data_IF_456540431404
#
_entry.id   IF_456540431404
#
_cell.length_a   1.000
_cell.length_b   1.000
_cell.length_c   1.000
_cell.angle_alpha   90.00
_cell.angle_beta   90.00
_cell.angle_gamma   90.00
#
_symmetry.space_group_name_H-M   'P 1'
#
loop_
_entity.id
_entity.type
_entity.pdbx_description
1 polymer ?
#
# COMPACT_ATOMS: atom_id res chain seq x y z
N UNK A 1 -3.90 -21.79 22.93
CA UNK A 1 -4.41 -20.78 21.97
C UNK A 1 -4.62 -19.46 22.18
N UNK A 2 -4.36 -18.04 21.86
CA UNK A 2 -4.77 -17.01 22.44
C UNK A 2 -6.13 -17.19 22.97
N UNK A 3 -6.39 -15.65 23.46
CA UNK A 3 -7.82 -15.03 23.61
C UNK A 3 -8.31 -14.69 22.29
N UNK A 4 -9.42 -14.79 21.99
CA UNK A 4 -10.63 -13.98 21.11
C UNK A 4 -11.51 -13.40 21.58
N UNK A 5 -11.52 -12.14 21.19
CA UNK A 5 -12.63 -11.26 21.50
C UNK A 5 -13.08 -10.79 21.13
N UNK A 6 -14.59 -10.86 20.37
CA UNK A 6 -15.74 -10.12 19.53
C UNK A 6 -16.42 -9.10 20.35
N UNK A 7 -17.05 -8.06 19.38
CA UNK A 7 -17.96 -7.02 19.62
C UNK A 7 -18.46 -6.90 18.32
N UNK A 8 -19.70 -6.98 18.15
CA UNK A 8 -20.83 -6.98 17.77
C UNK A 8 -21.94 -5.43 18.12
N UNK A 9 -22.18 -4.58 16.82
CA UNK A 9 -23.15 -4.12 17.95
C UNK A 9 -23.43 -3.03 16.52
N UNK A 10 -24.06 -1.80 16.11
CA UNK A 10 -24.30 -1.07 15.39
C UNK A 10 -22.49 0.09 15.32
N UNK A 11 -22.66 0.54 16.80
CA UNK A 11 -21.85 1.57 16.53
C UNK A 11 -20.81 0.99 18.06
N UNK A 12 -19.36 1.27 17.91
CA UNK A 12 -18.57 0.56 18.59
C UNK A 12 -17.45 1.86 18.72
N UNK A 13 -17.71 2.09 20.16
CA UNK A 13 -16.31 3.72 20.41
C UNK A 13 -15.79 2.67 21.73
N UNK A 14 -14.39 2.77 21.50
CA UNK A 14 -13.67 2.36 22.48
C UNK A 14 -12.53 3.74 22.56
N UNK A 15 -12.63 4.09 24.00
CA UNK A 15 -12.07 5.59 24.00
C UNK A 15 -10.45 4.52 25.44
N UNK A 16 -10.86 3.53 25.60
CA UNK A 16 -9.67 3.13 26.77
C UNK A 16 -8.67 1.66 25.98
N UNK A 17 -8.10 0.72 27.05
CA UNK A 17 -7.78 -0.50 26.42
C UNK A 17 -8.25 -1.34 26.61
N UNK A 18 -7.96 -2.51 25.42
CA UNK A 18 -8.34 -3.74 24.84
C UNK A 18 -6.88 -4.22 24.81
N UNK A 19 -6.98 -5.30 25.61
CA UNK A 19 -5.28 -6.35 25.92
C UNK A 19 -6.01 -7.15 25.56
N UNK A 20 -5.53 -8.43 24.26
CA UNK A 20 -5.85 -9.70 24.16
C UNK A 20 -3.87 -10.39 24.08
N UNK A 21 -3.43 -9.73 24.19
CA UNK A 21 -2.07 -10.06 24.46
C UNK A 21 -1.36 -11.24 25.28
N UNK A 22 -0.29 -12.38 25.00
CA UNK A 22 -0.04 -12.96 25.66
C UNK A 22 1.30 -13.72 25.11
N UNK A 23 1.60 -15.14 25.76
CA UNK A 23 2.51 -15.44 25.13
C UNK A 23 2.27 -16.48 23.69
N UNK A 24 1.20 -16.91 23.67
CA UNK A 24 0.43 -16.84 22.61
C UNK A 24 -0.28 -15.43 22.07
N UNK A 25 -0.14 -14.60 21.22
CA UNK A 25 -1.38 -13.30 20.87
C UNK A 25 -2.76 -14.17 20.50
N UNK A 26 -3.68 -13.08 21.09
CA UNK A 26 -4.94 -12.92 20.71
C UNK A 26 -5.49 -13.08 19.52
N UNK A 27 -6.86 -12.55 19.62
CA UNK A 27 -7.31 -11.77 18.67
C UNK A 27 -8.60 -10.81 19.20
N UNK A 28 -8.63 -9.66 18.15
CA UNK A 28 -9.71 -8.94 18.87
C UNK A 28 -10.61 -8.54 16.91
N UNK A 29 -11.71 -8.90 17.68
CA UNK A 29 -12.77 -9.03 16.56
C UNK A 29 -13.67 -7.83 16.53
N UNK A 30 -14.19 -6.85 15.58
CA UNK A 30 -14.91 -5.83 15.75
C UNK A 30 -15.83 -5.79 14.54
N UNK A 31 -16.91 -6.48 14.44
CA UNK A 31 -18.52 -5.92 13.99
C UNK A 31 -19.48 -5.13 13.53
N UNK A 32 -19.00 -3.95 13.20
CA UNK A 32 -19.88 -2.64 13.43
C UNK A 32 -19.85 -1.82 12.27
N UNK A 33 -21.48 -1.20 12.00
CA UNK A 33 -21.64 -0.28 10.79
C UNK A 33 -20.43 0.72 11.57
N UNK A 34 -20.70 1.14 12.41
CA UNK A 34 -19.54 2.49 12.60
C UNK A 34 -18.33 2.11 14.24
N UNK A 35 -17.48 2.20 14.14
CA UNK A 35 -16.24 2.10 14.81
C UNK A 35 -15.67 3.04 15.20
N UNK A 36 -14.88 3.60 16.50
CA UNK A 36 -14.19 5.10 16.32
C UNK A 36 -13.54 4.39 17.86
N UNK A 37 -11.88 4.25 17.16
CA UNK A 37 -10.82 4.34 18.12
C UNK A 37 -10.55 5.98 18.48
N UNK A 38 -10.93 6.34 19.65
CA UNK A 38 -10.22 7.91 20.48
C UNK A 38 -9.05 8.24 20.59
N UNK A 39 -8.70 9.24 20.38
CA UNK A 39 -7.20 9.57 20.50
C UNK A 39 -6.40 8.60 21.88
N UNK A 40 -6.77 7.91 22.58
CA UNK A 40 -6.12 7.69 23.83
C UNK A 40 -6.40 6.07 23.98
N UNK A 41 -6.75 5.70 23.19
CA UNK A 41 -7.47 4.23 22.65
C UNK A 41 -5.82 3.41 22.65
N UNK A 42 -6.22 2.31 22.89
CA UNK A 42 -4.62 1.26 23.10
C UNK A 42 -5.56 -0.37 22.60
N UNK A 43 -5.28 -0.61 22.20
CA UNK A 43 -5.63 -2.31 21.45
C UNK A 43 -4.54 -2.78 20.62
N UNK A 44 -4.80 -3.99 21.71
CA UNK A 44 -3.23 -4.94 21.18
C UNK A 44 -3.21 -6.51 21.48
N UNK A 45 -2.71 -6.74 20.39
CA UNK A 45 -2.69 -8.40 20.31
C UNK A 45 -1.27 -8.92 20.07
N UNK A 46 -0.58 -8.20 20.71
CA UNK A 46 0.71 -8.69 20.69
C UNK A 46 1.71 -10.30 21.35
N UNK A 47 2.22 -10.97 21.17
CA UNK A 47 2.53 -11.98 21.09
C UNK A 47 4.04 -12.35 21.59
N UNK A 48 4.51 -13.63 22.03
CA UNK A 48 6.17 -14.06 22.57
C UNK A 48 6.87 -14.83 21.77
N UNK A 49 5.63 -15.73 20.84
CA UNK A 49 5.77 -16.75 19.89
C UNK A 49 4.99 -15.96 18.80
N UNK A 50 5.19 -14.88 18.08
CA UNK A 50 4.30 -14.54 16.53
C UNK A 50 2.93 -13.33 17.65
N UNK A 51 2.68 -12.72 16.23
CA UNK A 51 1.44 -11.48 16.66
C UNK A 51 0.12 -11.95 16.44
N UNK A 52 -0.49 -11.42 16.58
CA UNK A 52 -1.81 -11.59 17.11
C UNK A 52 -2.60 -11.19 15.47
N UNK A 53 -4.16 -11.04 15.50
CA UNK A 53 -5.01 -10.37 14.83
C UNK A 53 -5.91 -9.37 15.34
N UNK A 54 -5.98 -8.29 14.78
CA UNK A 54 -6.99 -7.12 14.85
C UNK A 54 -7.74 -7.00 13.25
N UNK A 55 -9.05 -7.80 13.84
CA UNK A 55 -10.10 -7.02 12.28
C UNK A 55 -11.04 -6.25 13.24
N UNK A 56 -11.26 -4.89 11.97
CA UNK A 56 -12.39 -3.86 12.09
C UNK A 56 -13.15 -4.01 11.03
N UNK A 57 -14.17 -4.24 10.95
CA UNK A 57 -15.42 -4.60 10.04
C UNK A 57 -14.69 -5.17 8.48
N UNK A 58 -13.55 -6.18 8.66
CA UNK A 58 -13.55 -7.18 7.95
C UNK A 58 -12.08 -7.86 8.13
N UNK A 59 -11.72 -8.87 7.43
CA UNK A 59 -10.54 -9.90 7.74
C UNK A 59 -9.66 -9.15 6.16
N UNK A 60 -8.51 -9.48 6.01
CA UNK A 60 -7.37 -9.36 5.16
C UNK A 60 -8.01 -9.27 3.51
N UNK A 61 -7.86 -8.49 2.68
CA UNK A 61 -8.41 -8.05 1.74
C UNK A 61 -9.85 -8.98 1.28
N UNK A 62 -10.94 -8.45 2.32
CA UNK A 62 -12.40 -8.73 2.22
C UNK A 62 -12.66 -10.40 3.00
N UNK A 63 -11.47 -11.19 2.92
CA UNK A 63 -12.02 -12.37 3.16
C UNK A 63 -12.87 -12.79 4.49
N UNK A 64 -13.22 -13.90 5.20
CA UNK A 64 -13.86 -14.67 5.94
C UNK A 64 -15.50 -14.26 5.88
N UNK A 65 -16.01 -14.16 6.67
CA UNK A 65 -17.70 -13.68 6.89
C UNK A 65 -17.91 -12.75 7.60
N UNK A 66 -16.94 -12.02 8.33
CA UNK A 66 -16.90 -10.33 9.31
C UNK A 66 -17.81 -9.33 8.57
N UNK A 67 -18.93 -9.16 8.94
CA UNK A 67 -19.70 -7.97 8.73
C UNK A 67 -19.25 -6.86 8.49
N UNK A 68 -18.99 -6.11 7.29
CA UNK A 68 -18.65 -5.14 6.90
C UNK A 68 -18.86 -3.95 7.62
N UNK A 69 -17.46 -3.04 7.97
CA UNK A 69 -17.65 -1.48 8.57
C UNK A 69 -18.71 -0.15 7.26
N UNK A 70 -19.47 0.34 7.90
CA UNK A 70 -19.61 1.26 6.98
C UNK A 70 -18.71 2.80 7.29
N UNK A 71 -18.10 3.17 8.75
CA UNK A 71 -17.42 3.92 9.31
C UNK A 71 -16.89 3.62 10.00
N UNK A 72 -15.10 3.59 9.92
CA UNK A 72 -13.95 3.30 10.70
C UNK A 72 -13.31 4.40 10.94
N UNK A 73 -13.21 4.86 11.99
CA UNK A 73 -12.28 5.71 12.29
C UNK A 73 -11.05 5.53 13.45
N UNK A 74 -10.19 5.67 13.19
CA UNK A 74 -8.86 5.27 14.16
C UNK A 74 -8.19 6.95 14.12
N UNK A 75 -8.74 7.93 15.53
CA UNK A 75 -8.51 9.13 15.59
C UNK A 75 -6.69 9.22 16.13
N UNK A 76 -6.28 10.08 15.56
CA UNK A 76 -4.79 10.77 15.76
C UNK A 76 -4.33 10.44 17.26
N UNK A 77 -3.30 9.61 17.63
CA UNK A 77 -2.90 9.26 19.10
C UNK A 77 -3.10 7.74 19.52
N UNK A 78 -4.49 6.75 19.02
CA UNK A 78 -4.85 5.70 19.11
C UNK A 78 -3.56 4.59 18.81
N UNK A 79 -3.25 3.96 19.49
CA UNK A 79 -2.45 3.22 19.53
C UNK A 79 -2.66 1.72 19.32
N UNK A 80 -2.44 1.08 17.90
CA UNK A 80 -2.74 -0.34 17.88
C UNK A 80 -1.60 -1.21 17.60
N UNK A 81 -1.82 -2.47 17.96
CA UNK A 81 0.12 -3.15 18.01
C UNK A 81 -0.37 -4.74 18.11
N UNK A 82 -0.16 -5.45 16.52
CA UNK A 82 -0.14 -6.62 16.64
C UNK A 82 1.48 -7.58 16.67
N UNK A 83 2.32 -6.93 17.18
CA UNK A 83 3.61 -7.58 16.99
C UNK A 83 4.15 -8.68 17.83
N UNK A 84 5.46 -9.27 17.62
CA UNK A 84 5.99 -10.33 17.78
C UNK A 84 7.26 -9.66 19.12
N UNK A 85 6.86 -10.16 20.48
CA UNK A 85 8.17 -9.49 21.21
C UNK A 85 9.22 -10.49 21.10
N UNK A 86 9.48 -12.20 21.12
CA UNK A 86 10.57 -12.73 21.36
C UNK A 86 10.80 -13.35 19.60
N UNK A 87 9.84 -14.30 19.23
CA UNK A 87 10.34 -14.76 18.18
C UNK A 87 8.70 -14.86 17.31
N UNK A 88 9.10 -15.23 16.30
CA UNK A 88 7.58 -15.37 15.34
C UNK A 88 7.25 -14.29 14.62
N UNK A 89 6.26 -13.98 13.89
CA UNK A 89 6.37 -12.88 12.58
C UNK A 89 5.08 -11.90 13.63
N UNK A 90 5.17 -11.02 13.00
CA UNK A 90 4.16 -9.82 13.36
C UNK A 90 2.73 -9.90 13.05
N UNK A 91 1.95 -9.96 13.30
CA UNK A 91 0.44 -9.79 13.48
C UNK A 91 -0.41 -9.06 12.31
N UNK A 92 -1.48 -9.53 11.93
CA UNK A 92 -1.99 -8.50 11.27
C UNK A 92 -2.91 -7.50 11.71
N UNK A 93 -3.37 -6.05 11.00
CA UNK A 93 -4.48 -5.30 11.73
C UNK A 93 -5.15 -4.80 10.18
N UNK A 94 -6.33 -5.20 10.31
CA UNK A 94 -7.42 -4.62 9.12
C UNK A 94 -7.99 -3.87 9.60
N UNK A 95 -8.35 -2.55 8.99
CA UNK A 95 -9.42 -1.65 9.45
C UNK A 95 -10.39 -2.00 7.59
N UNK A 96 -11.32 -2.08 7.72
CA UNK A 96 -11.98 -2.67 5.87
C UNK A 96 -13.55 -2.23 6.31
N UNK A 97 -13.74 -1.34 5.17
CA UNK A 97 -15.01 -0.84 5.11
C UNK A 97 -15.95 -1.39 3.84
N UNK A 98 -16.87 -2.06 3.55
CA UNK A 98 -17.72 -2.35 2.54
C UNK A 98 -17.41 -1.90 1.20
N UNK A 99 -16.54 -2.19 0.29
CA UNK A 99 -16.80 -2.07 -0.64
C UNK A 99 -17.53 -1.83 -1.99
N UNK A 100 -18.53 -2.35 -1.75
CA UNK A 100 -20.06 -2.24 -2.28
C UNK A 100 -20.64 -0.99 -2.15
N UNK A 101 -19.97 -0.20 -1.19
CA UNK A 101 -21.31 0.99 -0.80
C UNK A 101 -20.03 2.28 -0.83
N UNK A 102 -20.35 3.24 -1.98
CA UNK A 102 -19.52 4.00 -2.21
C UNK A 102 -19.05 5.23 -1.40
N UNK A 103 -19.92 5.31 -0.03
CA UNK A 103 -19.65 6.25 0.99
C UNK A 103 -19.28 5.33 1.99
N UNK A 104 -19.15 4.27 2.26
CA UNK A 104 -18.48 3.24 3.28
C UNK A 104 -16.70 4.06 2.89
N UNK A 105 -16.25 4.79 4.57
CA UNK A 105 -14.89 5.04 4.49
C UNK A 105 -13.80 4.57 5.78
N UNK A 106 -12.84 4.32 5.78
CA UNK A 106 -12.25 4.34 7.02
C UNK A 106 -11.04 5.72 6.83
N UNK A 107 -11.16 6.64 7.69
CA UNK A 107 -10.08 7.20 8.55
C UNK A 107 -9.35 6.93 9.48
N UNK A 108 -7.59 6.62 9.16
CA UNK A 108 -6.90 5.91 9.65
C UNK A 108 -5.77 7.03 10.32
N UNK A 109 -5.68 7.71 11.69
CA UNK A 109 -4.84 8.65 11.64
C UNK A 109 -3.77 8.06 12.76
N UNK A 110 -4.08 6.96 13.54
CA UNK A 110 -3.14 6.44 14.78
C UNK A 110 -2.07 6.05 14.18
N UNK A 111 -1.34 5.21 15.57
CA UNK A 111 0.16 4.52 15.36
C UNK A 111 -0.25 3.24 15.18
N UNK A 112 0.04 2.09 14.09
CA UNK A 112 -0.06 0.62 14.06
C UNK A 112 0.82 0.10 14.19
N UNK A 113 1.49 -0.86 14.75
CA UNK A 113 2.86 -1.96 14.68
C UNK A 113 2.62 -3.25 14.42
N UNK A 114 3.19 -3.82 13.88
CA UNK A 114 3.14 -5.51 13.45
C UNK A 114 4.31 -6.03 13.21
N UNK A 115 5.46 -5.69 14.39
CA UNK A 115 6.86 -6.10 14.05
C UNK A 115 7.10 -7.39 14.27
N UNK A 116 8.15 -7.99 14.16
CA UNK A 116 8.39 -9.24 14.01
C UNK A 116 9.10 -9.13 15.01
N UNK A 117 9.54 -10.38 15.75
CA UNK A 117 10.15 -10.83 17.21
C UNK A 117 11.71 -10.76 17.31
N UNK A 118 12.47 -10.56 17.99
CA UNK A 118 13.72 -10.43 18.19
C UNK A 118 14.63 -11.38 17.61
N UNK A 119 14.46 -12.19 18.05
CA UNK A 119 14.93 -13.35 17.61
C UNK A 119 14.90 -13.89 16.54
N UNK A 120 13.71 -14.13 15.46
CA UNK A 120 13.45 -14.35 14.06
C UNK A 120 11.93 -13.93 14.29
N UNK A 121 11.97 -14.04 12.72
CA UNK A 121 10.37 -13.58 12.43
C UNK A 121 10.11 -12.11 11.54
N UNK A 122 9.37 -12.35 10.35
CA UNK A 122 9.46 -11.17 9.45
C UNK A 122 8.37 -10.35 10.40
N UNK A 123 8.27 -8.84 9.51
CA UNK A 123 7.52 -8.32 9.71
C UNK A 123 5.78 -8.65 9.24
N UNK A 124 4.84 -8.00 10.47
CA UNK A 124 3.96 -8.43 9.74
C UNK A 124 2.58 -7.43 8.81
N UNK A 125 1.62 -7.25 8.86
CA UNK A 125 0.96 -6.50 7.97
C UNK A 125 -0.19 -6.37 8.41
N UNK A 126 -0.67 -4.74 7.39
CA UNK A 126 -1.39 -3.53 7.85
C UNK A 126 -1.98 -3.97 6.61
N UNK A 127 -3.54 -3.32 6.61
CA UNK A 127 -4.49 -2.93 6.18
C UNK A 127 -5.40 -1.65 5.93
N UNK A 128 -5.51 -0.68 5.25
CA UNK A 128 -6.34 0.20 4.78
C UNK A 128 -7.34 0.57 3.83
N UNK A 129 -8.64 -0.28 3.76
CA UNK A 129 -9.83 -0.87 2.20
C UNK A 129 -10.45 -0.14 2.43
N UNK A 130 -11.28 0.72 1.90
CA UNK A 130 -12.58 1.25 1.96
C UNK A 130 -12.52 2.01 0.52
N UNK A 131 -13.84 2.21 -0.13
CA UNK A 131 -13.87 3.31 -1.27
C UNK A 131 -13.45 4.47 -1.08
N UNK A 132 -13.84 5.01 0.13
CA UNK A 132 -13.06 6.15 1.08
C UNK A 132 -12.25 6.07 2.07
N UNK A 133 -10.79 6.75 1.91
CA UNK A 133 -9.82 5.91 2.67
C UNK A 133 -9.44 7.24 2.74
N UNK A 134 -8.74 7.85 4.30
CA UNK A 134 -8.14 8.84 4.49
C UNK A 134 -7.10 8.02 5.27
N UNK A 135 -5.85 8.12 5.48
CA UNK A 135 -4.36 7.91 5.90
C UNK A 135 -4.00 9.02 6.08
N UNK A 136 -3.66 10.27 6.11
CA UNK A 136 -3.24 11.27 6.79
C UNK A 136 -2.72 11.14 7.71
N UNK A 137 -1.70 11.05 8.34
CA UNK A 137 -0.82 11.40 9.63
C UNK A 137 -0.84 9.97 10.43
N UNK A 138 -1.30 8.95 9.60
CA UNK A 138 -1.33 7.52 9.99
C UNK A 138 0.52 7.07 10.17
N UNK A 139 0.62 6.25 11.01
CA UNK A 139 2.25 6.16 11.61
C UNK A 139 1.80 4.37 11.34
N UNK A 140 2.63 3.59 10.66
CA UNK A 140 3.14 1.87 10.40
C UNK A 140 3.97 1.80 10.66
N UNK A 141 4.50 0.92 11.56
CA UNK A 141 5.59 0.09 11.49
C UNK A 141 5.64 -1.47 11.28
N UNK A 142 5.88 -1.94 10.34
CA UNK A 142 6.17 -3.31 9.95
C UNK A 142 7.11 -4.06 9.88
N UNK A 143 8.27 -3.62 10.33
CA UNK A 143 9.54 -3.57 10.12
C UNK A 143 9.73 -5.60 11.00
N UNK A 144 10.91 -6.12 10.88
CA UNK A 144 11.30 -7.13 11.72
C UNK A 144 12.29 -6.67 12.94
N UNK A 145 12.07 -7.08 14.21
CA UNK A 145 12.70 -6.62 14.91
C UNK A 145 14.23 -7.57 15.42
N UNK A 146 14.90 -8.40 14.03
CA UNK A 146 15.55 -9.36 13.93
C UNK A 146 16.37 -8.34 12.42
N UNK A 147 17.74 -8.85 12.33
CA UNK A 147 18.59 -9.02 11.27
C UNK A 147 17.77 -9.94 9.51
N UNK A 148 17.33 -10.63 10.18
CA UNK A 148 17.24 -11.13 9.27
C UNK A 148 15.92 -11.59 8.93
N UNK A 149 15.01 -10.95 9.98
CA UNK A 149 13.65 -10.96 9.58
C UNK A 149 13.23 -10.18 8.18
N UNK A 150 12.51 -10.35 7.02
CA UNK A 150 12.04 -9.75 6.06
C UNK A 150 10.50 -8.41 7.14
N UNK A 151 10.81 -7.14 6.38
CA UNK A 151 10.01 -6.27 6.43
C UNK A 151 8.50 -6.59 5.98
N UNK A 152 7.50 -6.85 6.73
CA UNK A 152 6.25 -6.49 6.82
C UNK A 152 5.57 -6.18 5.48
N UNK A 153 4.48 -5.57 5.27
CA UNK A 153 4.05 -4.85 3.96
C UNK A 153 2.61 -3.78 5.00
N UNK A 154 2.00 -2.96 4.80
CA UNK A 154 1.35 -2.19 4.36
C UNK A 154 0.60 -1.96 2.93
N UNK A 155 -1.28 -2.06 3.47
CA UNK A 155 -1.47 -2.28 1.98
C UNK A 155 -2.78 -1.00 2.28
N UNK A 156 -2.52 -0.46 1.36
CA UNK A 156 -3.49 1.03 0.89
C UNK A 156 -4.69 0.83 -0.11
N UNK A 157 -5.85 0.41 0.01
CA UNK A 157 -6.95 -0.12 -1.17
C UNK A 157 -7.96 0.89 -1.08
N UNK A 158 -8.02 1.72 -2.23
CA UNK A 158 -9.04 2.51 -2.06
C UNK A 158 -9.94 2.67 -3.45
N UNK A 159 -10.77 2.73 -4.34
CA UNK A 159 -10.85 3.26 -5.28
C UNK A 159 -10.40 3.64 -6.59
N UNK A 160 -10.19 4.49 -6.43
CA UNK A 160 -9.24 5.46 -7.05
C UNK A 160 -8.14 6.33 -6.04
N UNK A 161 -6.93 6.25 -6.47
CA UNK A 161 -5.84 7.04 -5.72
C UNK A 161 -4.95 8.28 -6.38
N UNK A 162 -5.09 9.53 -5.85
CA UNK A 162 -3.82 10.43 -6.38
C UNK A 162 -2.94 10.23 -5.36
N UNK A 163 -1.58 10.25 -5.45
CA UNK A 163 -0.23 9.92 -4.61
C UNK A 163 0.09 11.92 -4.53
N UNK A 164 -0.37 12.55 -3.68
CA UNK A 164 0.44 14.64 -3.97
C UNK A 164 0.87 14.47 -2.53
N UNK A 165 0.93 16.34 -2.73
CA UNK A 165 1.67 16.55 -1.73
C UNK A 165 0.80 17.21 -0.72
N UNK A 166 -0.65 17.20 -1.28
CA UNK A 166 -1.75 18.02 -0.27
C UNK A 166 -2.25 16.60 1.02
N UNK A 167 -3.16 16.68 1.85
CA UNK A 167 -4.00 15.57 2.65
C UNK A 167 -5.37 15.35 1.94
N UNK A 168 -5.51 14.41 2.41
CA UNK A 168 -6.91 14.22 1.68
C UNK A 168 -7.98 15.08 2.00
N UNK A 169 -8.72 15.90 1.14
CA UNK A 169 -9.60 16.70 1.91
C UNK A 169 -11.16 16.65 1.35
N UNK A 170 -10.95 15.42 1.30
CA UNK A 170 -12.51 14.70 1.16
C UNK A 170 -13.32 13.97 2.30
N UNK A 171 -12.57 14.17 3.57
CA UNK A 171 -12.75 13.81 5.07
C UNK A 171 -12.65 15.13 5.83
N UNK A 172 -13.73 15.31 6.46
CA UNK A 172 -13.52 15.82 7.85
C UNK A 172 -14.00 15.80 9.24
N UNK A 173 -13.26 15.90 9.76
CA UNK A 173 -13.46 15.34 11.00
C UNK A 173 -13.67 16.68 12.30
N UNK A 174 -15.06 17.56 12.35
CA UNK A 174 -15.26 19.02 13.11
C UNK A 174 -15.95 18.13 14.12
N UNK A 175 -15.72 18.70 15.31
CA UNK A 175 -16.13 18.24 16.94
C UNK A 175 -16.68 16.96 17.37
N UNK A 176 -15.55 15.72 16.95
CA UNK A 176 -16.04 14.75 16.80
C UNK A 176 -17.41 13.86 16.13
N UNK A 177 -17.52 15.14 15.58
CA UNK A 177 -18.97 14.48 14.49
C UNK A 177 -18.21 14.51 12.88
N UNK A 178 -18.24 13.37 12.06
CA UNK A 178 -17.75 13.13 11.01
C UNK A 178 -18.64 13.61 9.85
N UNK A 179 -18.00 14.01 9.01
CA UNK A 179 -18.82 14.70 8.16
C UNK A 179 -18.01 14.23 6.78
N UNK A 180 -18.33 13.80 5.99
CA UNK A 180 -17.66 13.42 4.47
C UNK A 180 -18.60 14.77 3.67
N UNK A 181 -17.51 15.49 2.86
CA UNK A 181 -18.30 16.24 1.98
C UNK A 181 -18.35 15.78 0.75
N UNK A 182 -18.09 14.17 0.44
CA UNK A 182 -18.27 13.67 -0.77
C UNK A 182 -19.58 12.70 -0.27
N UNK A 183 -20.41 13.37 -1.33
CA UNK A 183 -21.73 12.98 -1.76
C UNK A 183 -21.72 11.92 -2.96
N UNK A 184 -20.82 11.59 -3.38
CA UNK A 184 -20.85 10.91 -4.97
C UNK A 184 -20.01 9.98 -4.91
N UNK A 185 -19.81 8.46 -5.23
CA UNK A 185 -18.76 7.52 -5.27
C UNK A 185 -17.36 8.01 -6.39
N UNK A 186 -17.28 8.90 -6.60
CA UNK A 186 -16.60 9.84 -8.23
C UNK A 186 -15.64 10.43 -7.54
N UNK A 187 -15.05 10.37 -6.49
CA UNK A 187 -13.68 11.43 -5.75
C UNK A 187 -12.90 10.72 -5.52
N UNK A 188 -11.86 10.46 -6.33
CA UNK A 188 -10.30 9.83 -5.59
C UNK A 188 -10.12 9.91 -4.35
N UNK A 189 -9.83 8.53 -3.33
CA UNK A 189 -8.83 8.92 -2.55
C UNK A 189 -7.54 10.20 -2.84
N UNK A 190 -6.67 10.50 -2.00
CA UNK A 190 -5.44 11.18 -1.48
C UNK A 190 -4.68 10.77 -0.91
N UNK A 191 -3.49 10.56 -1.51
CA UNK A 191 -2.59 9.86 -0.21
C UNK A 191 -1.06 10.79 -0.76
N UNK A 192 -0.75 11.16 0.57
CA UNK A 192 0.51 12.34 0.79
C UNK A 192 1.93 11.29 0.70
N UNK A 193 2.57 12.00 -0.79
CA UNK A 193 3.79 11.47 -0.66
C UNK A 193 4.44 11.33 0.07
N UNK A 194 4.56 12.09 1.13
CA UNK A 194 5.65 11.66 2.67
C UNK A 194 4.80 10.85 3.72
N UNK A 195 3.80 10.12 3.21
CA UNK A 195 3.10 9.02 4.50
C UNK A 195 3.66 8.02 3.67
N UNK A 196 3.99 7.91 2.51
CA UNK A 196 4.00 6.65 1.88
C UNK A 196 5.47 6.52 2.29
N UNK A 197 6.56 7.61 1.95
CA UNK A 197 7.40 7.83 2.23
C UNK A 197 8.51 7.94 3.57
N UNK A 198 7.22 8.15 4.84
CA UNK A 198 7.22 7.43 6.32
C UNK A 198 7.49 6.04 6.61
N UNK A 199 6.29 5.43 5.44
CA UNK A 199 5.79 3.96 5.55
C UNK A 199 6.81 2.96 5.10
N UNK A 200 7.66 3.25 4.20
CA UNK A 200 8.58 3.12 3.42
C UNK A 200 9.69 2.86 4.11
N UNK A 201 10.16 3.56 5.40
CA UNK A 201 11.19 2.83 6.29
C UNK A 201 11.11 1.96 6.79
N UNK A 202 9.91 1.12 7.42
CA UNK A 202 9.57 0.70 8.20
C UNK A 202 9.05 -0.85 7.65
N UNK A 203 8.59 -0.67 6.51
CA UNK A 203 7.58 -2.05 5.71
C UNK A 203 8.14 -1.33 4.17
N UNK A 204 6.98 -2.66 3.54
CA UNK A 204 6.67 -2.45 2.48
C UNK A 204 5.31 -1.97 1.97
N UNK A 205 5.12 -0.88 0.80
CA UNK A 205 3.91 -0.64 0.84
C UNK A 205 2.97 -0.40 -0.19
N UNK A 206 2.35 -1.36 -0.17
CA UNK A 206 1.52 -1.40 -1.56
C UNK A 206 0.39 -0.92 -1.44
N UNK A 207 0.33 0.15 -2.64
CA UNK A 207 -0.94 1.02 -2.85
C UNK A 207 -1.64 0.26 -4.07
N UNK A 208 -2.74 -0.09 -3.79
CA UNK A 208 -3.62 -0.46 -4.19
C UNK A 208 -5.13 -0.01 -4.98
N UNK A 209 -5.64 -0.41 -6.29
CA UNK A 209 -6.76 0.37 -6.67
C UNK A 209 -7.79 -0.91 -6.89
N UNK A 210 -8.82 -0.78 -6.87
CA UNK A 210 -10.15 -2.26 -7.47
C UNK A 210 -10.90 -1.03 -8.50
N UNK A 211 -11.11 -1.88 -9.76
CA UNK A 211 -11.63 -1.32 -10.81
C UNK A 211 -13.61 -1.73 -10.78
N UNK A 212 -14.06 -2.02 -9.88
CA UNK A 212 -15.13 -1.68 -9.30
C UNK A 212 -15.85 -0.47 -9.01
N UNK A 213 -17.17 -0.39 -9.04
CA UNK A 213 -18.10 0.20 -8.88
C UNK A 213 -17.86 1.58 -10.15
N UNK A 214 -18.16 3.25 -9.90
CA UNK A 214 -17.79 4.30 -11.07
C UNK A 214 -16.99 4.82 -11.05
N UNK A 215 -15.90 4.41 -10.25
CA UNK A 215 -14.47 4.35 -10.27
C UNK A 215 -13.59 3.67 -11.75
N UNK A 216 -12.31 4.11 -11.59
CA UNK A 216 -11.58 3.67 -13.01
C UNK A 216 -10.66 2.62 -12.72
N UNK A 217 -10.42 2.11 -11.34
CA UNK A 217 -9.06 1.67 -10.92
C UNK A 217 -7.97 1.98 -11.39
N UNK A 218 -7.57 3.73 -11.30
CA UNK A 218 -6.26 4.15 -11.74
C UNK A 218 -5.74 4.69 -10.31
N UNK A 219 -4.07 4.36 -10.90
CA UNK A 219 -2.89 4.91 -9.60
C UNK A 219 -2.80 6.56 -10.33
N UNK A 220 -2.69 7.43 -9.56
CA UNK A 220 -1.89 8.86 -9.96
C UNK A 220 -0.55 9.18 -9.22
N UNK A 221 0.09 9.10 -10.02
CA UNK A 221 1.39 9.81 -8.85
C UNK A 221 1.73 11.28 -9.30
N UNK A 222 1.11 12.57 -8.85
CA UNK A 222 1.61 13.58 -8.92
C UNK A 222 2.36 14.52 -8.42
N UNK A 223 2.90 13.65 -7.07
CA UNK A 223 3.99 14.17 -6.06
C UNK A 223 5.33 13.27 -6.37
N UNK A 224 6.60 13.91 -5.92
CA UNK A 224 7.95 12.84 -5.79
C UNK A 224 7.74 11.86 -4.52
N UNK A 225 7.87 10.65 -5.08
CA UNK A 225 8.11 9.84 -3.79
C UNK A 225 9.81 9.55 -3.56
N UNK A 226 10.16 9.54 -2.51
CA UNK A 226 11.45 9.76 -2.85
C UNK A 226 12.19 8.95 -1.33
N UNK A 227 12.10 7.66 -0.95
CA UNK A 227 12.94 7.00 -0.21
C UNK A 227 14.22 6.32 0.07
N UNK A 228 14.68 6.02 1.22
CA UNK A 228 15.69 5.07 1.31
C UNK A 228 15.59 3.79 1.60
N UNK A 229 16.20 2.98 1.66
CA UNK A 229 16.22 1.38 2.42
C UNK A 229 15.93 0.27 1.12
N UNK A 230 15.81 -0.75 2.30
CA UNK A 230 15.65 -1.96 0.69
C UNK A 230 14.04 -2.34 1.18
N UNK A 231 13.31 -1.43 1.17
CA UNK A 231 11.33 -2.09 1.15
C UNK A 231 10.95 -1.77 -0.50
N UNK A 232 9.99 -2.34 -0.50
CA UNK A 232 9.44 -2.70 -1.94
C UNK A 232 8.19 -1.19 -2.11
N UNK A 233 8.15 -0.56 -2.78
CA UNK A 233 7.30 0.30 -3.07
C UNK A 233 6.25 -0.16 -4.44
N UNK A 234 5.17 -0.82 -3.94
CA UNK A 234 4.50 -1.43 -5.08
C UNK A 234 3.03 -0.51 -5.61
N UNK A 235 2.91 -0.24 -6.88
CA UNK A 235 1.78 0.55 -7.29
C UNK A 235 0.56 -0.56 -8.07
N UNK A 236 -0.47 -0.59 -7.26
CA UNK A 236 -1.32 -1.99 -8.22
C UNK A 236 -2.29 -1.86 -8.51
N UNK A 237 -2.73 -0.87 -10.14
CA UNK A 237 -3.93 -0.54 -10.46
C UNK A 237 -4.33 -1.32 -10.98
N UNK A 238 -5.85 -1.39 -11.16
CA UNK A 238 -6.64 -2.14 -12.18
C UNK A 238 -7.00 -1.61 -13.40
N UNK A 239 -6.58 -0.61 -13.40
CA UNK A 239 -6.16 -0.23 -14.73
C UNK A 239 -5.20 0.89 -15.12
N UNK A 240 -4.83 2.21 -14.98
CA UNK A 240 -3.92 3.03 -15.25
C UNK A 240 -3.32 3.16 -14.38
N UNK A 241 -1.76 2.82 -14.43
CA UNK A 241 -0.70 4.16 -13.81
C UNK A 241 -0.48 5.37 -14.68
N UNK A 242 -0.53 6.46 -13.96
CA UNK A 242 -0.22 7.46 -14.10
C UNK A 242 1.11 8.11 -13.75
N UNK A 243 1.90 8.59 -13.70
CA UNK A 243 3.56 8.31 -13.23
C UNK A 243 3.87 9.91 -13.98
N UNK A 244 3.27 11.01 -12.94
CA UNK A 244 3.68 12.22 -13.63
C UNK A 244 4.42 13.19 -12.63
N UNK A 245 4.70 12.43 -11.62
CA UNK A 245 6.02 12.98 -10.66
C UNK A 245 7.19 11.60 -10.66
N UNK A 246 8.18 11.77 -9.96
CA UNK A 246 9.29 11.14 -9.76
C UNK A 246 9.31 9.79 -8.51
N UNK A 247 10.04 8.75 -9.00
CA UNK A 247 9.77 8.05 -8.09
C UNK A 247 11.20 7.36 -7.77
N UNK A 248 11.89 7.96 -6.39
CA UNK A 248 13.19 7.56 -6.30
C UNK A 248 13.55 7.54 -4.92
N UNK A 249 14.55 6.12 -5.30
CA UNK A 249 15.10 4.69 -4.56
C UNK A 249 16.70 5.19 -3.95
N UNK A 250 16.74 5.85 -2.90
CA UNK A 250 18.21 6.36 -2.71
C UNK A 250 18.90 5.15 -2.20
N UNK A 251 18.47 3.89 -2.12
CA UNK A 251 19.21 2.65 -2.04
C UNK A 251 18.65 1.82 -2.84
N UNK A 252 18.79 0.40 -2.47
CA UNK A 252 18.63 -0.63 -2.80
C UNK A 252 16.98 -1.56 -3.04
N UNK A 253 16.21 -0.49 -2.51
CA UNK A 253 14.51 -0.73 -2.42
C UNK A 253 13.99 -0.71 -4.00
N UNK A 254 13.13 -1.78 -4.05
CA UNK A 254 12.42 -1.33 -5.47
C UNK A 254 11.11 -0.94 -5.91
N UNK A 255 10.76 -1.18 -6.88
CA UNK A 255 9.40 -0.33 -7.14
C UNK A 255 8.81 -1.06 -8.07
N UNK A 256 7.83 -1.66 -7.76
CA UNK A 256 6.55 -2.50 -8.52
C UNK A 256 5.62 -1.67 -9.15
N UNK A 257 5.50 -1.19 -10.68
CA UNK A 257 4.08 -0.97 -11.16
C UNK A 257 3.45 -1.93 -12.00
N UNK A 258 2.36 -2.02 -11.50
CA UNK A 258 1.42 -2.67 -12.41
C UNK A 258 0.28 -2.38 -12.66
N UNK A 259 -0.33 -2.12 -13.79
CA UNK A 259 -1.66 -1.76 -14.59
C UNK A 259 -1.76 -3.24 -14.70
N UNK A 260 -3.26 -3.40 -14.62
CA UNK A 260 -3.41 -4.97 -14.62
C UNK A 260 -4.18 -5.20 -15.98
N UNK A 261 -5.02 -4.27 -16.68
CA UNK A 261 -6.08 -3.95 -17.87
C UNK A 261 -5.38 -2.88 -18.69
N UNK A 262 -4.97 -1.75 -18.09
CA UNK A 262 -4.58 -0.16 -18.63
C UNK A 262 -2.94 -0.45 -18.89
N UNK A 263 -2.43 0.94 -18.53
CA UNK A 263 -1.02 1.22 -19.00
C UNK A 263 -0.41 2.10 -18.27
N UNK A 264 0.88 1.51 -18.39
CA UNK A 264 2.11 2.51 -17.53
C UNK A 264 2.31 3.95 -18.20
N UNK A 265 1.88 5.12 -17.91
CA UNK A 265 2.16 6.50 -18.81
C UNK A 265 2.36 7.75 -17.96
N UNK A 266 2.71 8.57 -18.37
CA UNK A 266 3.62 9.50 -17.89
C UNK A 266 5.16 10.21 -17.92
N UNK A 267 5.27 11.24 -17.32
CA UNK A 267 6.24 11.88 -17.49
C UNK A 267 7.50 11.70 -16.34
N UNK A 268 7.01 11.52 -15.45
CA UNK A 268 7.64 11.07 -13.97
C UNK A 268 8.95 10.02 -14.38
N UNK A 269 9.99 10.56 -13.69
CA UNK A 269 11.36 9.36 -13.61
C UNK A 269 10.94 8.49 -12.75
N UNK A 270 11.72 7.08 -12.69
CA UNK A 270 11.93 5.83 -11.88
C UNK A 270 13.44 6.08 -11.31
N UNK A 271 13.55 6.27 -10.40
CA UNK A 271 15.09 6.54 -10.71
C UNK A 271 15.35 5.89 -9.29
N UNK A 272 16.44 4.87 -9.44
CA UNK A 272 16.63 3.98 -8.60
C UNK A 272 18.31 3.63 -8.21
N UNK A 273 18.59 3.65 -7.06
CA UNK A 273 20.10 3.35 -6.90
C UNK A 273 20.53 2.04 -6.12
N UNK A 274 20.39 0.85 -7.21
CA UNK A 274 20.39 -0.58 -7.48
C UNK A 274 18.72 -0.83 -6.88
N UNK A 275 18.37 -2.43 -7.11
CA UNK A 275 17.14 -2.56 -6.84
C UNK A 275 16.51 -3.19 -8.28
N UNK A 276 15.59 -3.45 -8.37
CA UNK A 276 14.57 -3.28 -9.41
C UNK A 276 13.06 -2.35 -9.55
N UNK A 277 13.06 -2.13 -10.40
CA UNK A 277 12.14 -1.38 -11.76
C UNK A 277 11.28 -2.57 -11.86
N UNK A 278 10.11 -3.35 -11.79
CA UNK A 278 9.52 -4.20 -12.54
C UNK A 278 7.64 -3.20 -12.83
N UNK A 279 8.06 -3.79 -13.96
CA UNK A 279 6.59 -3.04 -14.77
C UNK A 279 5.92 -4.01 -15.21
N UNK A 280 5.09 -4.07 -14.87
CA UNK A 280 3.67 -5.13 -15.03
C UNK A 280 2.84 -4.33 -16.17
N UNK A 281 2.60 -4.40 -17.36
CA UNK A 281 1.31 -3.69 -18.39
C UNK A 281 0.81 -4.63 -19.00
N UNK A 282 -1.08 -5.07 -18.46
CA UNK A 282 -1.96 -5.77 -19.36
C UNK A 282 -2.38 -5.32 -20.76
N UNK A 283 -2.13 -4.06 -20.53
CA UNK A 283 -3.02 -3.13 -21.68
C UNK A 283 -2.28 -3.22 -22.69
N UNK A 284 -2.53 -2.71 -23.91
CA UNK A 284 -1.89 -2.35 -24.82
C UNK A 284 -1.78 -0.78 -25.29
N UNK A 285 -0.91 0.02 -26.00
CA UNK A 285 -1.21 1.65 -25.77
C UNK A 285 -1.51 1.66 -26.75
N UNK A 286 -2.77 2.72 -26.91
CA UNK A 286 -3.25 3.28 -28.10
C UNK A 286 -2.32 4.38 -28.63
N UNK A 287 -2.80 4.78 -30.00
CA UNK A 287 -1.71 5.74 -30.42
C UNK A 287 -1.35 7.01 -29.46
N UNK A 288 -0.62 6.95 -28.19
CA UNK A 288 -0.22 8.42 -27.56
C UNK A 288 -0.07 8.31 -25.87
N UNK A 289 -0.37 7.39 -25.57
CA UNK A 289 -0.10 7.01 -24.24
C UNK A 289 1.08 6.34 -23.63
N UNK A 290 1.94 6.93 -24.14
CA UNK A 290 3.69 6.14 -23.89
C UNK A 290 4.04 6.78 -21.75
N UNK A 291 4.81 5.68 -21.47
CA UNK A 291 5.73 6.42 -20.48
C UNK A 291 7.18 7.14 -20.82
N UNK A 292 6.74 8.31 -20.70
CA UNK A 292 7.79 9.60 -21.01
C UNK A 292 8.94 9.84 -20.46
N UNK A 293 9.15 9.22 -18.66
CA UNK A 293 9.61 9.12 -17.75
C UNK A 293 11.19 8.44 -18.27
N UNK A 294 11.93 8.70 -17.60
CA UNK A 294 13.18 7.81 -17.66
C UNK A 294 13.41 7.03 -16.47
N UNK A 295 13.72 5.87 -17.17
CA UNK A 295 14.35 4.45 -15.91
C UNK A 295 16.19 4.87 -15.42
N UNK A 296 16.67 5.21 -14.68
CA UNK A 296 17.95 5.75 -14.03
C UNK A 296 18.20 5.11 -12.93
N UNK A 297 19.25 4.73 -12.92
CA UNK A 297 20.46 4.12 -11.92
C UNK A 297 21.51 3.46 -12.08
N UNK A 298 22.37 3.15 -11.16
CA UNK A 298 23.62 2.44 -10.86
C UNK A 298 23.38 0.97 -10.66
N UNK A 299 23.60 0.07 -11.11
CA UNK A 299 22.78 -1.42 -10.87
C UNK A 299 21.66 -1.67 -10.57
N UNK A 300 20.41 -0.79 -11.04
CA UNK A 300 19.51 -0.93 -11.10
C UNK A 300 19.16 -2.00 -12.53
N UNK A 301 18.21 -3.24 -12.05
CA UNK A 301 17.75 -3.92 -12.72
C UNK A 301 15.66 -3.68 -13.52
N UNK A 302 15.90 -3.68 -14.30
CA UNK A 302 14.75 -3.20 -15.31
C UNK A 302 13.95 -4.97 -15.59
N UNK A 303 12.40 -4.83 -15.31
CA UNK A 303 11.63 -6.39 -15.70
C UNK A 303 10.73 -5.94 -15.82
N UNK A 304 10.05 -6.15 -17.43
CA UNK A 304 8.68 -6.34 -17.82
C UNK A 304 8.12 -7.77 -17.62
N UNK A 305 6.57 -7.35 -17.24
CA UNK A 305 5.77 -8.49 -17.56
C UNK A 305 4.42 -7.71 -17.91
N UNK A 306 3.26 -8.99 -18.06
CA UNK A 306 2.42 -8.27 -18.54
C UNK A 306 2.55 -8.66 -20.47
N UNK A 307 1.34 -8.94 -20.75
CA UNK A 307 1.12 -9.01 -22.00
C UNK A 307 1.01 -7.57 -23.15
N UNK A 308 0.97 -6.77 -22.44
CA UNK A 308 0.73 -5.40 -22.91
C UNK A 308 1.81 -5.28 -23.70
N UNK A 309 1.96 -3.78 -24.40
CA UNK A 309 3.14 -3.31 -25.19
C UNK A 309 3.58 -1.73 -24.09
N UNK A 310 4.43 -1.97 -23.12
CA UNK A 310 5.24 -0.87 -22.93
C UNK A 310 6.08 0.14 -23.67
N UNK A 311 5.99 1.31 -23.54
CA UNK A 311 6.84 2.00 -24.58
C UNK A 311 7.76 3.01 -23.67
N UNK A 312 8.67 2.96 -23.39
CA UNK A 312 9.50 4.14 -22.84
C UNK A 312 10.13 4.60 -23.51
N UNK A 313 9.60 6.20 -23.30
CA UNK A 313 10.69 7.03 -24.47
C UNK A 313 11.39 7.91 -23.80
N UNK A 314 11.55 8.06 -22.42
CA UNK A 314 12.38 8.68 -21.54
C UNK A 314 13.97 8.24 -21.92
N UNK A 315 15.02 8.92 -21.96
CA UNK A 315 16.33 8.99 -21.85
C UNK A 315 17.13 8.21 -20.73
N UNK A 316 17.13 6.83 -20.68
CA UNK A 316 17.13 5.73 -19.89
C UNK A 316 19.01 5.59 -19.69
N UNK A 317 19.56 5.50 -18.27
CA UNK A 317 20.43 5.40 -17.86
C UNK A 317 20.82 4.36 -16.70
N UNK A 318 19.97 3.46 -16.47
CA UNK A 318 20.46 2.19 -15.67
C UNK A 318 21.35 1.38 -16.34
N UNK A 319 22.03 0.63 -15.40
CA UNK A 319 23.26 -0.26 -15.74
C UNK A 319 22.90 -1.49 -15.62
N UNK A 320 21.92 -2.13 -14.69
CA UNK A 320 21.49 -3.63 -14.23
C UNK A 320 20.96 -4.47 -15.52
N UNK A 321 20.68 -5.61 -15.57
CA UNK A 321 20.05 -6.02 -16.25
C UNK A 321 18.59 -5.99 -16.92
N UNK A 322 17.96 -6.20 -18.03
CA UNK A 322 16.96 -5.97 -18.64
C UNK A 322 16.69 -7.30 -18.84
N UNK A 323 15.23 -7.20 -18.02
CA UNK A 323 14.47 -8.92 -18.62
C UNK A 323 13.38 -8.68 -18.52
N UNK A 324 12.81 -9.38 -20.17
CA UNK A 324 11.42 -9.19 -20.77
C UNK A 324 10.80 -10.61 -20.54
N UNK A 325 10.05 -10.88 -19.67
CA UNK A 325 9.48 -12.14 -19.19
C UNK A 325 7.64 -12.32 -20.32
N UNK A 326 7.22 -11.10 -20.42
CA UNK A 326 5.98 -11.41 -21.34
C UNK A 326 6.08 -9.62 -21.66
N UNK A 327 5.05 -10.08 -22.92
CA UNK A 327 4.54 -9.25 -23.58
C UNK A 327 6.56 -8.40 -24.46
N UNK A 328 5.37 -6.73 -24.63
CA UNK A 328 6.80 -6.13 -25.84
C UNK A 328 6.88 -5.05 -24.43
N UNK A 329 8.60 -4.72 -24.78
CA UNK A 329 9.04 -3.82 -24.22
C UNK A 329 9.56 -3.05 -25.24
N UNK A 330 9.38 -1.83 -25.98
CA UNK A 330 9.63 -0.90 -27.40
C UNK A 330 10.75 0.32 -26.53
N UNK A 331 11.18 0.67 -26.93
CA UNK A 331 12.15 2.05 -27.02
C UNK A 331 11.25 2.95 -27.87
N UNK A 332 11.26 4.05 -26.77
CA UNK A 332 10.44 5.47 -27.92
C UNK A 332 11.43 6.01 -29.13
N UNK A 333 12.54 5.95 -29.20
CA UNK A 333 13.69 6.84 -30.11
C UNK A 333 15.27 5.28 -29.26
N UNK A 334 15.48 5.40 -30.81
CA UNK A 334 17.23 5.23 -30.49
C UNK A 334 18.29 5.99 -29.58
N UNK A 335 18.84 5.08 -29.54
CA UNK A 335 20.17 5.48 -27.72
C UNK A 335 19.44 5.63 -26.51
N UNK A 336 18.44 4.77 -26.12
CA UNK A 336 17.38 5.43 -24.74
C UNK A 336 18.18 4.73 -24.19
N UNK A 337 18.55 3.46 -24.19
CA UNK A 337 19.28 2.63 -23.16
C UNK A 337 21.09 2.10 -23.07
N UNK A 338 21.62 2.20 -22.26
CA UNK A 338 22.91 1.93 -22.46
C UNK A 338 23.93 0.19 -23.20
N UNK A 339 24.69 0.64 -23.89
CA UNK A 339 25.00 -0.12 -24.80
C UNK A 339 25.44 -1.73 -24.04
N UNK A 340 25.75 -1.62 -23.10
CA UNK A 340 26.39 -2.52 -22.17
C UNK A 340 25.16 -3.49 -21.12
N UNK A 341 24.03 -2.80 -20.90
CA UNK A 341 22.93 -3.42 -20.33
C UNK A 341 22.56 -5.39 -20.57
N UNK A 342 22.60 -6.26 -20.26
CA UNK A 342 22.25 -7.17 -20.72
C UNK A 342 20.90 -7.83 -20.53
N UNK A 343 20.81 -8.05 -21.75
CA UNK A 343 19.13 -8.53 -21.83
C UNK A 343 19.02 -9.79 -22.23
N UNK A 344 17.56 -10.47 -20.84
CA UNK A 344 16.86 -11.55 -20.97
C UNK A 344 15.60 -11.61 -21.26
N UNK A 345 15.44 -12.53 -22.96
CA UNK A 345 13.95 -12.39 -23.42
C UNK A 345 13.48 -13.68 -22.64
N UNK A 346 12.30 -14.29 -22.29
CA UNK A 346 11.73 -15.34 -22.23
C UNK A 346 10.97 -15.54 -23.86
N UNK A 347 10.59 -17.15 -23.40
CA UNK A 347 10.26 -17.55 -24.72
C UNK A 347 8.89 -17.09 -24.52
N UNK A 348 8.47 -16.30 -25.68
CA UNK A 348 7.22 -15.89 -26.02
C UNK A 348 6.74 -14.15 -25.79
N UNK A 349 8.22 -13.77 -24.84
CA UNK A 349 7.98 -12.11 -24.98
C UNK A 349 8.36 -11.66 -26.90
#
# INVERSE_FOLDING_TARGET
>A
PGVSLSLDGEHVIIGGTIDVSGARAGSLTIEASEVVLESTSRVFANGDVGGGNIFIGGEWQGAGDLRPGHRIEIVKGARIEASAREEGSGGTVVFWADPSTPTALVDARGHITTRGGRRFGDGGRIETSAPRLNVDEIRVDTSPSSTIGRSGTWLIDPRDITISTSDDSNTSVTAGTFTSTVTSGTTAANVKASTIVTALATGNVTVSTDGSGSMSGDITVSAEISAGGANTLTLLADRDIVLNARIRRTSTGNVALTATTGVIRGSGNLALSGGTATLTQGGTNGSGAFYTGAITGTGTSVVKLGSGTLVVSGASNFTGSTTISEGTLKLGAMDKWADDSAVSIASGA
#
